data_IF_453436933202
#
_entry.id   IF_453436933202
#
_cell.length_a   1.000
_cell.length_b   1.000
_cell.length_c   1.000
_cell.angle_alpha   90.00
_cell.angle_beta   90.00
_cell.angle_gamma   90.00
#
_symmetry.space_group_name_H-M   'P 1'
#
loop_
_entity.id
_entity.type
_entity.pdbx_description
1 polymer ?
#
# COMPACT_ATOMS: atom_id res chain seq x y z
N UNK A 1 97.00 -27.84 30.76
CA UNK A 1 97.20 -26.16 30.74
C UNK A 1 95.92 -25.50 29.57
N UNK A 2 94.97 -24.62 30.41
CA UNK A 2 93.84 -23.58 29.88
C UNK A 2 93.15 -24.33 28.82
N UNK A 3 91.75 -23.84 28.56
CA UNK A 3 91.40 -22.76 29.31
C UNK A 3 89.85 -23.32 29.27
N UNK A 4 89.12 -22.71 29.76
CA UNK A 4 87.32 -22.99 30.00
C UNK A 4 86.27 -21.74 29.41
N UNK A 5 85.70 -22.08 28.71
CA UNK A 5 84.41 -21.53 27.57
C UNK A 5 83.66 -21.07 28.61
N UNK A 6 83.06 -19.65 28.69
CA UNK A 6 82.32 -19.22 29.37
C UNK A 6 80.89 -19.17 29.04
N UNK A 7 80.07 -19.51 29.05
CA UNK A 7 78.61 -20.13 29.31
C UNK A 7 77.98 -18.67 29.01
N UNK A 8 76.74 -18.03 28.30
CA UNK A 8 75.43 -17.71 28.87
C UNK A 8 74.05 -17.78 28.04
N UNK A 9 73.54 -18.54 28.32
CA UNK A 9 72.15 -18.58 27.13
C UNK A 9 71.13 -17.54 28.35
N UNK A 10 70.94 -16.99 26.57
CA UNK A 10 69.14 -16.77 27.04
C UNK A 10 68.98 -15.45 25.91
N UNK A 11 67.90 -16.28 25.33
CA UNK A 11 66.95 -15.79 24.44
C UNK A 11 67.32 -15.17 22.79
N UNK A 12 66.71 -15.82 22.16
CA UNK A 12 66.91 -14.93 20.77
C UNK A 12 66.08 -14.33 20.36
N UNK A 13 66.80 -13.07 19.56
CA UNK A 13 66.10 -12.07 18.55
C UNK A 13 65.79 -12.03 17.47
N UNK A 14 65.56 -13.10 16.66
CA UNK A 14 65.36 -12.93 15.04
C UNK A 14 64.89 -11.43 14.59
N UNK A 15 66.10 -11.01 13.87
CA UNK A 15 65.40 -9.53 13.32
C UNK A 15 64.76 -10.15 11.58
N UNK A 16 63.57 -10.11 11.44
CA UNK A 16 62.66 -10.35 10.33
C UNK A 16 62.59 -9.00 9.32
N UNK A 17 63.68 -8.98 8.36
CA UNK A 17 62.87 -7.70 7.29
C UNK A 17 61.49 -7.73 6.75
N UNK A 18 60.57 -6.61 7.29
CA UNK A 18 59.19 -7.12 6.52
C UNK A 18 59.75 -6.24 4.84
N UNK A 19 59.61 -6.92 3.71
CA UNK A 19 59.52 -5.67 2.80
C UNK A 19 58.42 -4.97 2.82
N UNK A 20 58.22 -3.70 2.71
CA UNK A 20 56.78 -3.24 2.34
C UNK A 20 56.10 -3.62 1.40
N UNK A 21 54.78 -3.76 2.05
CA UNK A 21 53.39 -4.27 1.46
C UNK A 21 52.84 -2.94 0.61
N UNK A 22 52.94 -2.37 -0.62
CA UNK A 22 52.24 -2.09 -1.14
C UNK A 22 50.95 -1.75 -1.32
N UNK A 23 50.40 -1.13 -0.40
CA UNK A 23 48.94 -1.35 0.15
C UNK A 23 48.10 -0.83 -1.32
N UNK A 24 47.54 -1.60 -2.53
CA UNK A 24 46.90 -1.07 -3.31
C UNK A 24 45.88 -0.10 -2.68
N UNK A 25 45.43 0.91 -2.98
CA UNK A 25 44.52 1.68 -2.82
C UNK A 25 43.06 0.93 -3.41
N UNK A 26 42.20 0.26 -2.38
CA UNK A 26 41.11 -0.30 -2.42
C UNK A 26 40.15 1.16 -3.22
N UNK A 27 40.29 1.27 -4.54
CA UNK A 27 39.43 2.28 -5.33
C UNK A 27 38.15 1.28 -4.29
N UNK A 28 37.09 1.73 -3.71
CA UNK A 28 36.08 1.50 -3.29
C UNK A 28 35.01 1.91 -4.53
N UNK A 29 34.50 1.26 -5.17
CA UNK A 29 33.53 1.29 -6.34
C UNK A 29 32.32 2.18 -5.65
N UNK A 30 32.25 3.22 -6.52
CA UNK A 30 30.79 4.46 -6.33
C UNK A 30 30.09 3.61 -6.17
N UNK A 31 28.93 2.80 -5.34
CA UNK A 31 27.87 2.43 -5.20
C UNK A 31 26.89 3.34 -6.09
N UNK A 32 26.46 3.35 -7.19
CA UNK A 32 25.65 3.90 -7.27
C UNK A 32 24.40 3.54 -6.73
N UNK A 33 23.94 4.21 -5.76
CA UNK A 33 21.87 3.54 -5.51
C UNK A 33 21.27 4.07 -6.41
N UNK A 34 21.55 3.48 -7.14
CA UNK A 34 20.17 4.08 -8.06
C UNK A 34 19.01 4.24 -7.29
N UNK A 35 18.27 5.40 -7.03
CA UNK A 35 17.35 5.70 -5.90
C UNK A 35 16.37 4.80 -6.61
N UNK A 36 16.24 3.97 -6.58
CA UNK A 36 15.01 2.51 -7.21
C UNK A 36 13.91 3.57 -6.71
N UNK A 37 13.05 4.02 -7.57
CA UNK A 37 11.66 4.79 -7.87
C UNK A 37 11.17 4.25 -6.22
N UNK A 38 11.11 5.45 -5.38
CA UNK A 38 10.47 5.53 -4.09
C UNK A 38 9.19 6.16 -4.34
N UNK A 39 7.79 5.69 -4.76
CA UNK A 39 6.50 6.13 -5.06
C UNK A 39 6.63 7.40 -4.78
N UNK A 40 6.53 7.98 -5.62
CA UNK A 40 6.40 9.66 -5.81
C UNK A 40 5.22 9.94 -4.68
N UNK A 41 5.72 10.10 -3.69
CA UNK A 41 4.44 10.52 -2.88
C UNK A 41 4.13 12.13 -2.64
N UNK A 42 3.08 12.24 -3.68
CA UNK A 42 2.54 13.51 -3.86
C UNK A 42 2.22 14.18 -2.27
N UNK A 43 2.99 15.36 -2.26
CA UNK A 43 2.93 16.27 -0.61
C UNK A 43 1.76 17.56 -1.22
N UNK A 44 1.36 17.95 -0.16
CA UNK A 44 0.12 18.99 -0.33
C UNK A 44 0.49 19.93 -1.38
N UNK A 45 2.07 20.24 -1.18
CA UNK A 45 2.63 21.26 -1.75
C UNK A 45 2.73 20.64 -3.71
N UNK A 46 2.71 19.93 -3.92
CA UNK A 46 3.11 19.21 -4.94
C UNK A 46 1.53 19.39 -6.01
N UNK A 47 0.61 19.96 -5.15
CA UNK A 47 -0.96 20.11 -6.00
C UNK A 47 -0.95 21.67 -6.75
N UNK A 48 0.49 22.65 -6.47
CA UNK A 48 -0.03 23.98 -6.82
C UNK A 48 0.33 23.74 -8.20
N UNK A 49 0.56 23.02 -9.23
CA UNK A 49 0.84 22.71 -10.65
C UNK A 49 -0.25 21.69 -11.37
N UNK A 50 -1.22 21.30 -10.50
CA UNK A 50 -2.42 20.79 -10.75
C UNK A 50 -3.62 21.63 -11.56
N UNK A 51 -2.82 22.05 -12.73
CA UNK A 51 -3.33 23.03 -13.57
C UNK A 51 -5.22 23.28 -13.44
N UNK A 52 -5.95 23.73 -12.97
CA UNK A 52 -6.84 23.60 -13.02
C UNK A 52 -7.93 22.88 -14.16
N UNK A 53 -8.87 21.46 -13.32
CA UNK A 53 -10.02 20.98 -14.21
C UNK A 53 -9.47 19.50 -14.44
N UNK A 54 -8.37 18.65 -13.40
CA UNK A 54 -9.13 17.44 -13.38
C UNK A 54 -9.05 16.80 -12.08
N UNK A 55 -9.51 17.35 -10.89
CA UNK A 55 -9.83 16.90 -10.09
C UNK A 55 -11.05 15.89 -10.59
N UNK A 56 -11.00 14.58 -11.01
CA UNK A 56 -12.24 14.10 -11.43
C UNK A 56 -13.32 13.83 -10.86
N UNK A 57 -13.99 15.02 -10.87
CA UNK A 57 -15.49 15.09 -10.57
C UNK A 57 -16.13 13.87 -11.33
N UNK A 58 -16.08 12.83 -10.61
CA UNK A 58 -17.26 11.70 -11.24
C UNK A 58 -18.37 12.14 -11.32
N UNK A 59 -18.98 13.19 -11.30
CA UNK A 59 -20.28 13.26 -11.60
C UNK A 59 -20.78 12.81 -12.59
N UNK A 60 -21.27 11.38 -12.82
CA UNK A 60 -21.38 10.72 -13.77
C UNK A 60 -22.71 10.34 -13.46
N UNK A 61 -23.65 10.42 -12.02
CA UNK A 61 -24.76 10.14 -11.96
C UNK A 61 -24.47 8.51 -11.00
N UNK A 62 -23.54 7.96 -11.15
CA UNK A 62 -23.50 6.63 -9.85
C UNK A 62 -23.50 7.38 -8.50
N UNK A 63 -24.33 6.56 -8.04
CA UNK A 63 -24.69 6.34 -6.37
C UNK A 63 -25.85 7.30 -6.31
N UNK A 64 -26.45 7.83 -7.48
CA UNK A 64 -27.70 9.56 -7.79
C UNK A 64 -26.79 10.11 -7.12
N UNK A 65 -25.84 10.73 -7.10
CA UNK A 65 -24.94 11.64 -6.88
C UNK A 65 -24.77 11.77 -5.07
N UNK A 66 -25.36 10.54 -4.48
CA UNK A 66 -25.09 10.27 -3.11
C UNK A 66 -23.61 10.17 -2.37
N UNK A 67 -22.89 10.41 -1.41
CA UNK A 67 -21.89 10.56 -0.79
C UNK A 67 -21.23 8.91 -1.04
N UNK A 68 -20.01 8.42 -1.56
CA UNK A 68 -19.44 7.65 -1.09
C UNK A 68 -19.27 6.95 0.33
N UNK A 69 -19.76 6.01 0.79
CA UNK A 69 -19.42 5.90 2.71
C UNK A 69 -18.57 4.45 2.74
N UNK A 70 -18.47 3.86 2.06
CA UNK A 70 -16.95 3.22 1.52
C UNK A 70 -16.47 2.29 0.57
N UNK A 71 -15.00 2.12 0.16
CA UNK A 71 -14.48 1.75 -0.93
C UNK A 71 -13.70 0.44 -0.60
N UNK A 72 -14.52 -0.43 -1.34
CA UNK A 72 -13.17 -1.94 -1.28
C UNK A 72 -12.33 -2.01 -2.30
N UNK A 73 -11.01 -2.43 -2.30
CA UNK A 73 -10.10 -2.73 -3.14
C UNK A 73 -10.03 -3.95 -3.48
N UNK A 74 -9.63 -4.55 -4.57
CA UNK A 74 -9.68 -6.08 -5.06
C UNK A 74 -8.20 -6.08 -4.58
N UNK A 75 -7.38 -7.80 -4.27
CA UNK A 75 -6.48 -8.27 -3.89
C UNK A 75 -4.64 -7.83 -4.88
N UNK A 76 -5.12 -7.76 -6.16
CA UNK A 76 -4.42 -7.50 -7.21
C UNK A 76 -4.39 -6.02 -7.57
N UNK A 77 -5.76 -5.40 -6.86
CA UNK A 77 -5.75 -4.12 -7.80
C UNK A 77 -6.16 -3.74 -8.82
N UNK A 78 -7.30 -4.31 -9.27
CA UNK A 78 -7.39 -4.52 -11.06
C UNK A 78 -8.83 -4.12 -10.44
N UNK A 79 -9.66 -4.18 -9.27
CA UNK A 79 -11.03 -3.93 -9.52
C UNK A 79 -11.00 -3.11 -8.25
N UNK A 80 -12.05 -2.57 -8.04
CA UNK A 80 -12.84 -1.58 -6.60
C UNK A 80 -14.35 -1.38 -6.71
N UNK A 81 -14.55 -1.13 -5.73
CA UNK A 81 -15.78 -1.62 -5.93
C UNK A 81 -16.56 -0.07 -4.45
N UNK A 82 -17.15 0.77 -5.18
CA UNK A 82 -17.92 1.98 -3.82
C UNK A 82 -18.99 1.37 -3.46
N UNK A 83 -19.65 2.36 -2.46
CA UNK A 83 -20.47 1.60 -1.68
C UNK A 83 -21.33 3.46 -1.42
N UNK A 84 -22.73 3.42 -1.65
CA UNK A 84 -22.84 4.36 -1.08
C UNK A 84 -24.42 4.18 0.08
N UNK A 85 -24.11 4.56 1.26
CA UNK A 85 -25.32 3.73 2.12
C UNK A 85 -26.80 4.67 1.60
N UNK A 86 -26.25 6.13 1.31
CA UNK A 86 -28.06 6.88 1.49
C UNK A 86 -28.99 6.10 0.14
N UNK A 87 -27.85 5.77 -0.90
CA UNK A 87 -28.43 5.69 -2.20
C UNK A 87 -28.57 3.50 -2.23
N UNK A 88 -27.62 3.08 -1.04
CA UNK A 88 -27.80 1.53 -1.22
C UNK A 88 -27.32 1.24 -2.20
N UNK A 89 -26.28 2.11 -3.01
CA UNK A 89 -26.07 1.45 -4.72
C UNK A 89 -24.26 0.60 -4.35
N UNK A 90 -23.69 -0.17 -4.90
CA UNK A 90 -22.51 -0.48 -5.29
C UNK A 90 -22.18 -0.20 -6.80
N UNK A 91 -21.17 0.27 -6.84
CA UNK A 91 -20.40 0.57 -8.20
C UNK A 91 -19.14 -0.19 -8.55
N UNK A 92 -18.67 -0.73 -9.53
CA UNK A 92 -17.74 -1.21 -9.71
C UNK A 92 -16.95 -1.16 -10.90
N UNK A 93 -15.53 -1.25 -10.44
CA UNK A 93 -14.59 -0.45 -11.35
C UNK A 93 -13.89 -1.51 -12.02
N UNK A 94 -13.29 -1.32 -13.03
CA UNK A 94 -12.02 -2.05 -13.48
C UNK A 94 -10.85 -0.69 -13.41
N UNK A 95 -9.88 -1.26 -12.71
CA UNK A 95 -8.45 -0.53 -13.11
C UNK A 95 -7.57 -0.78 -13.82
N UNK A 96 -7.22 -0.23 -14.98
CA UNK A 96 -7.01 -0.85 -16.50
C UNK A 96 -5.22 -0.36 -16.00
N UNK A 97 -4.76 0.87 -15.10
CA UNK A 97 -3.54 1.67 -15.57
C UNK A 97 -3.33 2.34 -14.59
N UNK A 98 -2.76 2.16 -13.21
CA UNK A 98 -2.40 2.52 -11.89
C UNK A 98 -2.34 4.14 -12.68
N UNK A 99 -0.77 4.34 -13.13
CA UNK A 99 -0.16 5.44 -13.28
C UNK A 99 -0.79 6.32 -13.99
N UNK A 100 -1.84 6.04 -14.82
CA UNK A 100 -3.07 6.65 -15.74
C UNK A 100 -4.30 7.37 -14.78
N UNK A 101 -4.33 6.49 -13.54
CA UNK A 101 -5.68 6.97 -12.43
C UNK A 101 -6.90 6.71 -13.00
N UNK A 102 -6.85 5.59 -14.02
CA UNK A 102 -8.04 5.78 -15.02
C UNK A 102 -9.21 4.41 -14.76
N UNK A 103 -10.06 4.50 -13.68
CA UNK A 103 -11.25 4.16 -13.86
C UNK A 103 -12.05 3.56 -14.78
N UNK A 104 -12.44 2.27 -14.73
CA UNK A 104 -13.64 1.78 -16.12
C UNK A 104 -14.80 1.28 -15.28
N UNK A 105 -15.88 2.12 -15.74
CA UNK A 105 -17.20 1.74 -14.96
C UNK A 105 -17.16 0.41 -15.43
N UNK A 106 -17.73 -0.35 -14.98
CA UNK A 106 -18.06 -2.03 -14.93
C UNK A 106 -19.88 -2.35 -14.77
N UNK A 107 -20.09 -2.15 -13.27
CA UNK A 107 -21.57 -2.38 -13.26
C UNK A 107 -22.13 -1.69 -12.28
N UNK A 108 -23.04 -1.73 -11.90
CA UNK A 108 -24.39 -0.86 -10.17
C UNK A 108 -25.01 -1.87 -10.09
N UNK A 109 -24.78 -1.94 -8.62
CA UNK A 109 -26.08 -2.77 -8.17
C UNK A 109 -26.56 -2.09 -6.39
N UNK A 110 -27.88 -2.86 -7.02
CA UNK A 110 -28.45 -2.03 -5.81
C UNK A 110 -28.97 -3.04 -4.53
N UNK A 111 -28.53 -2.83 -3.35
CA UNK A 111 -29.24 -3.62 -2.37
C UNK A 111 -30.08 -3.25 -1.72
N UNK A 112 -31.78 -3.71 -2.34
CA UNK A 112 -32.87 -3.29 -1.70
C UNK A 112 -33.22 -4.50 -0.66
N UNK A 113 -32.98 -4.00 0.94
CA UNK A 113 -33.10 -5.04 1.67
C UNK A 113 -34.27 -4.54 2.29
N UNK A 114 -34.41 -3.09 2.22
CA UNK A 114 -34.75 -2.29 3.39
C UNK A 114 -37.05 -2.93 2.96
N UNK A 115 -37.41 -3.58 3.78
CA UNK A 115 -38.93 -3.77 4.08
C UNK A 115 -39.54 -2.68 5.11
N UNK A 116 -40.59 -2.39 5.26
CA UNK A 116 -41.23 -1.44 5.98
C UNK A 116 -40.60 -1.28 7.72
N UNK A 117 -40.31 -2.81 8.35
CA UNK A 117 -40.00 -3.46 9.36
C UNK A 117 -39.01 -3.47 10.07
N UNK A 118 -38.19 -3.46 8.75
CA UNK A 118 -36.63 -3.90 8.74
C UNK A 118 -35.49 -2.77 8.00
N UNK A 119 -35.08 -1.93 9.26
CA UNK A 119 -33.66 -1.40 8.32
C UNK A 119 -32.24 -2.13 7.99
N UNK A 120 -31.83 -1.87 7.57
CA UNK A 120 -30.73 -2.82 7.25
C UNK A 120 -29.43 -2.00 6.86
N UNK A 121 -28.49 -1.98 7.58
CA UNK A 121 -26.91 -1.05 7.06
C UNK A 121 -26.08 -1.92 7.11
N UNK A 122 -25.07 -1.88 5.69
CA UNK A 122 -23.80 -2.57 5.68
C UNK A 122 -22.22 -2.39 6.40
N UNK A 123 -22.30 -2.74 7.50
CA UNK A 123 -20.86 -3.08 8.18
C UNK A 123 -19.72 -3.20 7.42
N UNK A 124 -19.34 -4.35 6.65
CA UNK A 124 -18.56 -4.72 6.48
C UNK A 124 -18.43 -5.47 4.78
N UNK A 125 -17.56 -4.74 3.59
CA UNK A 125 -17.52 -4.98 2.53
C UNK A 125 -16.15 -5.36 2.07
N UNK A 126 -16.62 -6.58 1.09
CA UNK A 126 -15.23 -7.21 0.46
C UNK A 126 -15.28 -7.50 -0.71
N UNK A 127 -14.09 -7.38 -1.92
CA UNK A 127 -14.07 -7.72 -3.37
C UNK A 127 -13.08 -8.66 -3.41
N UNK A 128 -13.16 -9.64 -4.59
CA UNK A 128 -12.24 -10.75 -5.49
C UNK A 128 -11.45 -9.93 -6.44
N UNK A 129 -10.38 -10.27 -7.18
CA UNK A 129 -10.65 -10.32 -8.83
C UNK A 129 -11.34 -10.65 -9.61
N UNK A 130 -12.23 -11.70 -8.96
CA UNK A 130 -13.18 -12.35 -9.96
C UNK A 130 -14.13 -10.81 -9.78
N UNK A 131 -14.08 -10.08 -9.37
CA UNK A 131 -15.43 -9.45 -9.44
C UNK A 131 -16.55 -9.67 -8.71
N UNK A 132 -16.19 -10.32 -7.90
CA UNK A 132 -17.22 -10.77 -6.84
C UNK A 132 -17.08 -10.61 -5.58
N UNK A 133 -18.30 -10.18 -4.93
CA UNK A 133 -18.05 -9.00 -3.62
C UNK A 133 -19.04 -9.55 -2.33
N UNK A 134 -18.89 -9.42 -0.92
CA UNK A 134 -19.35 -9.95 -0.03
C UNK A 134 -19.65 -9.04 0.93
N UNK A 135 -20.76 -8.85 1.89
CA UNK A 135 -20.77 -7.90 2.53
C UNK A 135 -21.41 -8.60 4.10
N UNK A 136 -21.20 -7.85 4.63
CA UNK A 136 -22.34 -8.47 6.31
C UNK A 136 -23.17 -7.00 6.84
N UNK A 137 -24.54 -7.45 6.81
CA UNK A 137 -25.22 -6.55 7.10
C UNK A 137 -26.05 -6.64 8.37
N UNK A 138 -26.22 -5.21 8.98
CA UNK A 138 -27.03 -5.49 10.48
C UNK A 138 -28.42 -4.93 10.18
N UNK A 139 -29.15 -6.18 10.50
CA UNK A 139 -30.44 -5.62 10.46
C UNK A 139 -31.09 -5.17 11.93
N UNK A 140 -32.01 -4.14 11.93
CA UNK A 140 -32.92 -3.23 12.77
C UNK A 140 -34.44 -4.04 12.81
N UNK A 141 -34.79 -4.31 14.12
CA UNK A 141 -36.69 -4.70 13.42
C UNK A 141 -37.40 -3.51 14.39
N UNK A 142 -38.34 -3.31 13.64
CA UNK A 142 -39.19 -1.67 14.48
C UNK A 142 -39.99 -2.68 15.01
N UNK A 143 -40.81 -2.87 16.38
CA UNK A 143 -41.71 -3.49 16.94
C UNK A 143 -42.84 -2.03 17.47
N UNK A 144 -43.87 -2.07 16.70
CA UNK A 144 -44.76 -1.16 17.14
C UNK A 144 -45.48 -1.52 17.68
N UNK A 145 -45.72 -2.04 19.07
CA UNK A 145 -46.41 -2.51 19.71
C UNK A 145 -47.54 -1.00 19.98
N UNK A 146 -48.58 -1.27 19.37
CA UNK A 146 -49.59 0.03 19.84
C UNK A 146 -50.67 -0.40 20.71
N UNK A 147 -50.30 -0.52 22.22
CA UNK A 147 -51.37 -0.85 23.50
C UNK A 147 -52.62 0.27 23.08
N UNK A 148 -54.00 -0.42 22.98
CA UNK A 148 -55.33 -0.25 23.09
C UNK A 148 -55.78 -0.28 24.45
#
# INVERSE_FOLDING_TARGET
>A
MSEVIKINNDADKIEINFDKNDVDKNDVDKIDVDENDVDKIFTFDDIDDINDDKIFTFDDGRHNGKPITMIEISPNENYLITYSEEDRSIVGWNVEDIDKVQLKFHQTVKIDENNEDKEYEVKSLCVSDDKKFAYISKCHYRINDTIT
#
